data_IF_741419630035
#
_entry.id   IF_741419630035
#
_cell.length_a   1.000
_cell.length_b   1.000
_cell.length_c   1.000
_cell.angle_alpha   90.00
_cell.angle_beta   90.00
_cell.angle_gamma   90.00
#
_symmetry.space_group_name_H-M   'P 1'
#
loop_
_entity.id
_entity.type
_entity.pdbx_description
1 polymer ?
#
# COMPACT_ATOMS: atom_id res chain seq x y z
N UNK A 1 -6.34 -9.09 -11.90
CA UNK A 1 -5.69 -7.59 -10.79
C UNK A 1 -7.26 -7.97 -10.14
N UNK A 2 -7.82 -7.68 -8.50
CA UNK A 2 -8.64 -7.45 -7.59
C UNK A 2 -8.82 -5.90 -7.85
N UNK A 3 -9.78 -5.47 -8.41
CA UNK A 3 -10.12 -4.24 -7.48
C UNK A 3 -9.92 -3.36 -6.66
N UNK A 4 -8.71 -2.44 -6.09
CA UNK A 4 -8.26 -2.28 -5.56
C UNK A 4 -9.37 -0.63 -5.10
N UNK A 5 -10.12 -0.44 -3.77
CA UNK A 5 -10.79 0.88 -4.02
C UNK A 5 -9.81 2.38 -3.62
N UNK A 6 -10.03 3.03 -4.45
CA UNK A 6 -9.73 4.22 -4.93
C UNK A 6 -9.40 4.99 -3.35
N UNK A 7 -10.65 4.68 -2.18
CA UNK A 7 -10.61 5.66 -1.55
C UNK A 7 -9.35 4.67 -0.42
N UNK A 8 -8.72 3.77 -0.58
CA UNK A 8 -7.60 2.68 -0.01
C UNK A 8 -6.38 3.00 0.08
N UNK A 9 -6.44 3.25 -1.89
CA UNK A 9 -5.22 3.94 -2.70
C UNK A 9 -4.78 5.28 -1.98
N UNK A 10 -5.96 6.44 -1.97
CA UNK A 10 -6.08 7.64 -2.06
C UNK A 10 -5.49 7.91 -0.14
N UNK A 11 -5.83 6.79 0.94
CA UNK A 11 -5.61 6.40 2.08
C UNK A 11 -4.29 6.39 2.21
N UNK A 12 -3.73 5.53 1.78
CA UNK A 12 -2.03 5.04 1.25
C UNK A 12 -1.22 6.63 1.46
N UNK A 13 -1.50 7.14 -0.46
CA UNK A 13 -1.16 8.35 -0.60
C UNK A 13 -1.11 9.39 0.47
N UNK A 14 -2.07 9.55 1.06
CA UNK A 14 -2.01 10.72 1.93
C UNK A 14 -1.17 10.03 3.33
N UNK A 15 -0.90 9.03 3.96
CA UNK A 15 -0.17 8.72 5.02
C UNK A 15 1.01 8.38 4.22
N UNK A 16 1.39 7.81 3.37
CA UNK A 16 2.79 8.51 2.88
C UNK A 16 3.23 9.70 2.33
N UNK A 17 2.42 10.59 2.36
CA UNK A 17 2.85 12.06 2.09
C UNK A 17 4.11 12.37 1.46
N UNK A 18 3.95 11.13 0.24
CA UNK A 18 4.81 11.45 -1.14
C UNK A 18 4.97 12.14 -1.97
N UNK A 19 5.99 12.17 -2.92
CA UNK A 19 5.46 13.10 -4.45
C UNK A 19 6.54 12.66 -5.24
N UNK A 20 6.15 12.54 -6.38
CA UNK A 20 6.81 12.17 -7.47
C UNK A 20 8.75 12.85 -7.18
N UNK A 21 9.25 11.80 -7.46
CA UNK A 21 11.09 12.27 -6.72
C UNK A 21 11.64 11.75 -5.44
N UNK A 22 10.13 11.15 -4.38
CA UNK A 22 10.38 10.88 -3.25
C UNK A 22 11.41 9.72 -3.34
N UNK A 23 12.51 9.32 -2.54
CA UNK A 23 13.01 8.22 -2.14
C UNK A 23 13.27 8.44 -0.46
N UNK A 24 12.80 7.01 0.05
CA UNK A 24 12.94 6.79 1.29
C UNK A 24 14.43 5.89 1.26
N UNK A 25 15.35 5.79 1.91
CA UNK A 25 16.13 4.66 2.05
C UNK A 25 15.57 3.98 3.34
N UNK A 26 15.48 2.61 3.51
CA UNK A 26 15.18 1.57 4.95
C UNK A 26 16.51 1.39 5.57
N UNK A 27 16.34 1.02 6.73
CA UNK A 27 17.65 0.34 7.45
C UNK A 27 18.16 -1.19 6.83
N UNK A 28 17.20 -1.70 6.15
CA UNK A 28 17.73 -2.77 5.73
C UNK A 28 18.46 -2.22 4.00
N UNK A 29 18.89 -1.13 3.37
CA UNK A 29 19.23 -1.03 1.83
C UNK A 29 18.08 -0.57 0.82
N UNK A 30 17.19 -1.30 1.16
CA UNK A 30 15.88 -1.28 0.23
C UNK A 30 15.76 0.21 0.66
N UNK A 31 14.75 0.84 -0.80
CA UNK A 31 14.34 1.97 -1.06
C UNK A 31 12.56 2.53 -1.33
N UNK A 32 12.35 2.95 -1.07
CA UNK A 32 10.59 3.10 -1.06
C UNK A 32 10.67 4.55 -1.94
N UNK A 33 9.83 4.42 -3.23
CA UNK A 33 9.76 5.46 -4.28
C UNK A 33 8.70 5.94 -4.48
N UNK A 34 8.39 7.51 -4.51
CA UNK A 34 7.37 8.37 -5.44
C UNK A 34 5.74 8.11 -4.42
N UNK A 35 4.80 8.83 -4.65
CA UNK A 35 3.98 9.27 -3.88
C UNK A 35 3.34 8.16 -3.42
N UNK A 36 3.18 7.10 -3.41
CA UNK A 36 2.54 5.84 -2.84
C UNK A 36 3.82 5.06 -1.76
N UNK A 37 5.18 5.79 -2.17
CA UNK A 37 6.54 5.07 -1.21
C UNK A 37 6.64 3.43 -1.21
N UNK A 38 6.41 2.98 -2.84
CA UNK A 38 6.37 1.55 -3.24
C UNK A 38 8.09 1.21 -3.27
N UNK A 39 7.96 -0.31 -2.36
CA UNK A 39 9.50 -0.59 -2.01
C UNK A 39 10.30 -1.17 -3.26
N UNK A 40 11.44 -0.99 -3.40
CA UNK A 40 12.31 -1.41 -3.90
C UNK A 40 11.98 -3.20 -4.58
N UNK A 41 12.02 -3.66 -3.63
CA UNK A 41 11.80 -5.27 -3.62
C UNK A 41 10.71 -5.86 -4.49
N UNK A 42 10.12 -4.94 -4.80
CA UNK A 42 9.15 -5.08 -6.31
C UNK A 42 9.04 -4.98 -7.49
N UNK A 43 10.96 -3.99 -7.74
CA UNK A 43 11.01 -3.71 -8.85
C UNK A 43 11.13 -5.02 -10.30
N UNK A 44 12.11 -5.70 -9.61
CA UNK A 44 12.02 -7.11 -10.61
C UNK A 44 10.69 -7.54 -11.43
N UNK A 45 9.13 -7.93 -10.38
CA UNK A 45 8.25 -7.94 -10.81
C UNK A 45 7.67 -6.75 -11.46
N UNK A 46 7.56 -6.45 -11.24
CA UNK A 46 7.20 -4.72 -11.82
C UNK A 46 7.64 -4.38 -13.24
N UNK A 47 9.06 -4.37 -13.17
CA UNK A 47 9.40 -4.51 -14.70
C UNK A 47 9.19 -6.15 -15.24
N UNK A 48 9.34 -6.77 -14.78
CA UNK A 48 8.89 -8.36 -15.63
C UNK A 48 7.39 -7.93 -16.45
N UNK A 49 5.92 -7.22 -15.66
CA UNK A 49 4.95 -7.31 -15.77
C UNK A 49 4.37 -6.25 -16.71
N UNK A 50 5.35 -5.08 -16.88
CA UNK A 50 4.39 -3.75 -16.71
C UNK A 50 5.32 -2.53 -17.41
N UNK A 51 6.68 -3.08 -17.05
CA UNK A 51 7.93 -2.38 -18.11
C UNK A 51 8.20 -1.26 -16.79
N UNK A 52 7.74 -1.59 -15.40
CA UNK A 52 7.41 -0.19 -14.51
C UNK A 52 9.22 -0.79 -14.09
N UNK A 53 10.01 0.82 -14.68
CA UNK A 53 11.65 1.17 -14.40
C UNK A 53 11.59 1.77 -12.80
N UNK A 54 12.66 1.35 -12.28
CA UNK A 54 12.96 2.80 -11.40
C UNK A 54 12.39 4.07 -11.00
N UNK A 55 12.74 4.69 -12.24
CA UNK A 55 12.96 5.77 -12.62
C UNK A 55 10.97 6.39 -12.50
N UNK A 56 10.40 5.14 -13.69
CA UNK A 56 8.79 5.39 -13.90
C UNK A 56 8.08 4.94 -12.20
N UNK A 57 9.12 4.13 -11.22
CA UNK A 57 8.25 4.02 -10.16
C UNK A 57 8.28 4.89 -9.47
N UNK A 58 9.83 6.18 -9.19
CA UNK A 58 10.03 7.26 -8.72
C UNK A 58 9.05 8.43 -8.85
N UNK A 59 9.29 8.64 -10.07
CA UNK A 59 9.19 9.92 -11.07
C UNK A 59 7.63 10.43 -12.02
N UNK A 60 6.73 8.83 -12.05
CA UNK A 60 5.23 8.96 -12.89
C UNK A 60 4.24 8.26 -11.53
N UNK A 61 3.74 9.16 -11.35
CA UNK A 61 2.39 9.17 -10.51
C UNK A 61 1.81 7.89 -11.03
N UNK A 62 1.32 8.22 -12.11
CA UNK A 62 0.37 6.72 -12.81
C UNK A 62 1.28 5.29 -12.74
N UNK A 63 2.18 5.31 -12.95
CA UNK A 63 3.16 4.07 -12.82
C UNK A 63 3.28 3.82 -11.55
N UNK A 64 3.34 4.68 -10.24
CA UNK A 64 3.73 4.28 -8.74
C UNK A 64 2.13 3.68 -8.43
N UNK A 65 1.19 4.49 -8.67
CA UNK A 65 -0.30 3.95 -8.19
C UNK A 65 -0.75 2.53 -8.80
N UNK A 66 -0.14 2.44 -9.96
CA UNK A 66 -0.42 0.84 -10.57
C UNK A 66 0.35 0.02 -10.36
N UNK A 67 1.59 0.03 -9.85
CA UNK A 67 2.57 -0.63 -8.79
C UNK A 67 1.75 -0.60 -7.57
N UNK A 68 1.33 0.19 -6.67
CA UNK A 68 1.07 0.25 -5.53
C UNK A 68 -0.73 -0.92 -5.29
N UNK A 69 -1.19 -0.46 -6.56
CA UNK A 69 -2.36 -1.06 -6.14
C UNK A 69 -2.08 -2.74 -7.09
N UNK A 70 -1.48 -3.16 -7.96
CA UNK A 70 -0.68 -4.46 -8.20
C UNK A 70 -0.40 -5.44 -6.27
N UNK A 71 0.68 -4.64 -5.51
CA UNK A 71 1.11 -5.16 -4.10
C UNK A 71 -0.34 -5.37 -3.78
N UNK A 72 -0.95 -4.33 -3.59
CA UNK A 72 -2.24 -4.11 -2.75
C UNK A 72 -3.78 -5.43 -2.90
N UNK A 73 -3.09 -5.74 -4.33
CA UNK A 73 -4.44 -6.24 -4.96
C UNK A 73 -3.69 -8.22 -4.24
N UNK A 74 -2.51 -7.86 -4.66
CA UNK A 74 -1.90 -9.35 -4.17
C UNK A 74 -2.18 -9.47 -2.99
N UNK A 75 -1.83 -8.88 -1.77
CA UNK A 75 -1.81 -8.98 -0.21
C UNK A 75 -3.38 -9.11 0.01
N UNK A 76 -4.07 -8.22 -0.23
CA UNK A 76 -6.08 -8.53 -0.68
C UNK A 76 -6.51 -9.97 -0.74
N UNK A 77 -5.70 -10.50 -1.72
CA UNK A 77 -6.23 -11.97 -2.41
C UNK A 77 -5.28 -12.58 -1.07
N UNK A 78 -4.46 -12.80 -0.58
CA UNK A 78 -3.79 -13.53 0.21
C UNK A 78 -4.53 -13.21 1.32
N UNK A 79 -5.10 -11.96 2.06
CA UNK A 79 -6.47 -11.95 3.28
C UNK A 79 -7.50 -12.01 3.34
N UNK A 80 -8.06 -11.45 2.26
CA UNK A 80 -9.49 -11.29 1.98
C UNK A 80 -10.10 -10.51 3.04
N UNK A 81 -9.11 -9.50 3.67
CA UNK A 81 -9.14 -8.30 4.31
C UNK A 81 -8.39 -7.26 3.69
N UNK A 82 -9.19 -6.22 4.22
CA UNK A 82 -8.48 -4.85 3.28
C UNK A 82 -7.55 -4.03 4.89
N UNK A 83 -7.90 -4.53 5.85
CA UNK A 83 -7.24 -4.07 7.01
C UNK A 83 -5.56 -4.86 6.94
N UNK A 84 -5.88 -6.38 7.00
CA UNK A 84 -4.68 -6.71 6.57
C UNK A 84 -3.85 -6.57 5.38
N UNK A 85 -4.71 -6.69 4.84
CA UNK A 85 -3.82 -5.95 3.08
C UNK A 85 -3.09 -4.95 3.13
N UNK A 86 -3.75 -3.57 4.11
CA UNK A 86 -3.03 -2.15 3.81
C UNK A 86 -1.45 -2.57 5.29
N UNK A 87 -2.25 -3.33 5.70
CA UNK A 87 -1.11 -3.70 7.06
C UNK A 87 0.44 -4.56 6.42
N UNK A 88 -0.24 -5.34 5.67
CA UNK A 88 1.36 -6.60 4.87
C UNK A 88 1.79 -5.26 3.93
N UNK A 89 0.93 -3.89 2.99
CA UNK A 89 1.40 -3.17 2.41
C UNK A 89 2.82 -2.39 2.90
N UNK A 90 2.43 -2.33 4.33
CA UNK A 90 3.56 -1.35 5.53
C UNK A 90 4.49 -2.39 5.75
N UNK A 91 4.37 -3.14 6.72
CA UNK A 91 5.41 -4.22 7.41
C UNK A 91 5.64 -5.51 6.85
N UNK A 92 5.12 -5.67 5.42
CA UNK A 92 5.15 -7.18 5.29
C UNK A 92 4.35 -8.39 5.73
N UNK A 93 4.70 -9.71 5.76
CA UNK A 93 3.49 -10.54 5.98
C UNK A 93 3.90 -11.05 7.92
N UNK A 94 4.02 -10.05 8.85
CA UNK A 94 4.35 -10.36 9.84
C UNK A 94 2.90 -9.01 10.13
N UNK A 95 1.78 -10.05 10.38
CA UNK A 95 0.84 -9.36 11.01
C UNK A 95 1.12 -8.59 12.68
N UNK A 96 0.67 -7.44 12.78
CA UNK A 96 0.59 -6.63 14.09
C UNK A 96 1.48 -5.48 14.16
N UNK A 97 2.83 -5.83 13.13
CA UNK A 97 3.75 -5.06 12.73
C UNK A 97 3.07 -3.74 12.23
N UNK A 98 1.88 -3.52 11.42
CA UNK A 98 1.57 -2.39 10.68
C UNK A 98 0.06 -1.38 11.18
N UNK A 99 -0.41 -2.19 12.04
CA UNK A 99 -1.64 -2.19 12.64
C UNK A 99 -2.03 -0.55 12.87
N UNK A 100 -0.79 0.28 13.36
CA UNK A 100 -1.19 1.85 13.36
C UNK A 100 -1.33 2.69 11.88
N UNK A 101 -0.46 1.85 11.07
CA UNK A 101 -0.73 2.60 9.20
C UNK A 101 -2.18 1.97 9.11
N UNK A 102 -2.34 0.84 9.59
CA UNK A 102 -3.51 0.28 8.58
C UNK A 102 -4.85 1.27 9.20
N UNK A 103 -4.71 1.41 10.42
CA UNK A 103 -5.68 2.28 11.37
C UNK A 103 -5.72 3.43 9.88
N UNK A 104 -4.59 4.47 10.16
CA UNK A 104 -5.06 5.55 9.56
C UNK A 104 -5.55 6.04 8.09
N UNK A 105 -4.95 4.54 7.23
CA UNK A 105 -5.19 4.51 5.81
C UNK A 105 -6.41 3.70 6.14
N UNK A 106 -7.30 3.37 6.93
CA UNK A 106 -8.77 2.67 6.80
C UNK A 106 -9.76 4.28 7.26
N UNK A 107 -9.10 4.40 8.24
CA UNK A 107 -10.16 5.90 9.15
C UNK A 107 -10.14 6.73 7.52
N UNK A 108 -9.12 7.16 6.78
CA UNK A 108 -9.24 7.98 6.38
C UNK A 108 -10.29 7.41 4.79
N UNK A 109 -10.24 6.14 4.58
CA UNK A 109 -10.75 5.23 3.63
C UNK A 109 -11.87 5.55 3.82
N UNK A 110 -12.39 5.13 4.90
CA UNK A 110 -13.84 5.03 5.59
C UNK A 110 -14.85 6.62 5.73
N UNK A 111 -13.97 7.46 6.03
CA UNK A 111 -14.43 8.98 6.47
C UNK A 111 -14.73 9.69 4.43
N UNK A 112 -14.24 8.94 3.38
CA UNK A 112 -14.22 9.18 2.54
C UNK A 112 -15.42 7.80 1.59
N UNK A 113 -15.61 7.27 2.09
CA UNK A 113 -17.63 6.42 2.07
C UNK A 113 -16.92 5.02 1.42
N UNK A 114 -15.57 4.40 1.91
CA UNK A 114 -15.03 2.75 1.40
C UNK A 114 -16.03 2.57 2.77
N UNK A 115 -17.19 1.06 2.12
CA UNK A 115 -17.61 0.21 3.23
C UNK A 115 -16.51 -0.85 3.68
N UNK A 116 -16.19 -0.92 4.82
CA UNK A 116 -15.52 -1.62 5.63
C UNK A 116 -16.38 -2.58 6.64
N UNK A 117 -17.90 -2.89 6.43
CA UNK A 117 -18.84 -3.32 7.00
C UNK A 117 -18.79 -4.81 7.23
N UNK A 118 -18.29 -5.59 6.03
CA UNK A 118 -17.95 -6.89 5.76
C UNK A 118 -17.06 -7.09 5.70
N UNK A 119 -15.49 -6.40 6.65
CA UNK A 119 -14.14 -6.73 7.07
C UNK A 119 -13.92 -6.08 8.03
N UNK A 120 -14.63 -6.20 9.04
CA UNK A 120 -13.91 -5.39 10.18
C UNK A 120 -13.88 -7.13 11.11
N UNK A 121 -12.36 -7.67 11.16
CA UNK A 121 -11.74 -8.31 11.80
C UNK A 121 -10.77 -8.33 12.04
N UNK A 122 -10.38 -7.62 13.54
CA UNK A 122 -9.35 -7.34 14.24
C UNK A 122 -9.46 -6.03 15.19
N UNK A 123 -10.18 -4.55 14.78
CA UNK A 123 -10.49 -3.33 15.66
C UNK A 123 -10.38 -3.71 17.06
N UNK A 124 -11.80 -4.90 17.56
CA UNK A 124 -12.70 -4.67 18.51
C UNK A 124 -11.12 -5.57 20.09
N UNK A 125 -10.19 -6.05 19.87
CA UNK A 125 -9.13 -6.26 21.02
C UNK A 125 -8.84 -5.51 21.91
N UNK A 126 -9.27 -4.37 22.93
CA UNK A 126 -8.62 -3.44 23.47
C UNK A 126 -9.54 -3.00 24.54
N UNK A 127 -10.25 -3.58 25.32
CA UNK A 127 -10.68 -3.54 26.95
C UNK A 127 -9.79 -3.98 27.33
#
# INVERSE_FOLDING_TARGET
>A
MEHVPAQVLAGIARVEGGKPGTVRVDANGTRDFGIMQVNSVWLPRLYRRFGITRSALRDNVCANVLAASYVLSRDYRRYGDWWQAVEAYHAGYALGAGVQYATRVMRFAINHGFDASGQILLADAGD
#
